data_IF_840133168381
#
_entry.id   IF_840133168381
#
_cell.length_a   1.000
_cell.length_b   1.000
_cell.length_c   1.000
_cell.angle_alpha   90.00
_cell.angle_beta   90.00
_cell.angle_gamma   90.00
#
_symmetry.space_group_name_H-M   'P 1'
#
loop_
_entity.id
_entity.type
_entity.pdbx_description
1 polymer ?
#
# COMPACT_ATOMS: atom_id res chain seq x y z
N UNK A 1 5.23 -4.16 16.48
CA UNK A 1 5.02 -4.37 15.06
C UNK A 1 5.37 -5.74 14.82
N UNK A 2 3.94 -6.06 14.26
CA UNK A 2 3.51 -7.17 13.97
C UNK A 2 3.94 -8.13 12.69
N UNK A 3 4.20 -9.29 12.56
CA UNK A 3 4.68 -9.71 11.20
C UNK A 3 4.12 -10.93 10.43
N UNK A 4 3.61 -11.63 9.82
CA UNK A 4 3.44 -12.63 8.92
C UNK A 4 4.13 -13.49 9.04
N UNK A 5 3.98 -14.65 8.86
CA UNK A 5 4.81 -16.16 9.30
C UNK A 5 5.60 -15.77 7.82
N UNK A 6 5.38 -15.66 6.79
CA UNK A 6 5.96 -15.29 5.80
C UNK A 6 7.43 -14.81 5.49
N UNK A 7 6.81 -13.35 6.22
CA UNK A 7 7.76 -12.03 6.91
C UNK A 7 9.27 -12.65 7.46
N UNK A 8 8.30 -13.55 8.72
CA UNK A 8 9.37 -14.24 9.67
C UNK A 8 10.55 -14.56 9.03
N UNK A 9 10.16 -15.86 8.23
CA UNK A 9 10.37 -16.47 7.12
C UNK A 9 12.02 -15.86 6.66
N UNK A 10 11.06 -15.05 5.50
CA UNK A 10 12.73 -14.37 5.10
C UNK A 10 13.47 -13.32 6.13
N UNK A 11 13.08 -12.98 7.36
CA UNK A 11 13.97 -11.93 8.42
C UNK A 11 14.36 -13.46 8.93
N UNK A 12 14.44 -14.65 9.41
CA UNK A 12 15.14 -15.58 9.71
C UNK A 12 16.26 -15.76 8.87
N UNK A 13 15.96 -16.18 7.78
CA UNK A 13 16.87 -16.21 6.68
C UNK A 13 18.06 -15.04 6.84
N UNK A 14 17.52 -13.84 6.66
CA UNK A 14 18.28 -12.55 6.74
C UNK A 14 19.12 -12.61 8.43
N UNK A 15 18.94 -12.99 9.11
CA UNK A 15 19.25 -12.70 10.44
C UNK A 15 20.56 -13.97 10.38
N UNK A 16 19.99 -15.09 10.35
CA UNK A 16 21.06 -16.29 9.90
C UNK A 16 22.41 -15.90 8.73
N UNK A 17 21.59 -15.67 8.07
CA UNK A 17 22.57 -15.73 6.53
C UNK A 17 22.47 -16.67 5.84
N UNK A 18 21.68 -17.80 6.20
CA UNK A 18 21.73 -18.70 4.97
C UNK A 18 21.29 -18.53 3.64
N UNK A 19 20.25 -17.82 3.72
CA UNK A 19 19.51 -17.22 2.22
C UNK A 19 20.86 -16.52 0.92
N UNK A 20 21.99 -16.87 1.61
CA UNK A 20 23.00 -15.66 0.96
C UNK A 20 22.77 -14.59 0.43
N UNK A 21 21.76 -13.83 0.65
CA UNK A 21 21.66 -12.40 0.59
C UNK A 21 22.25 -11.29 2.17
N UNK A 22 22.65 -12.26 2.87
CA UNK A 22 23.45 -11.73 3.97
C UNK A 22 24.23 -12.40 4.38
N UNK A 23 25.16 -11.54 5.43
CA UNK A 23 26.82 -12.67 5.98
C UNK A 23 26.21 -13.08 6.90
N UNK A 24 26.58 -14.81 6.74
CA UNK A 24 26.68 -15.75 8.20
C UNK A 24 26.63 -15.61 9.38
N UNK A 25 25.87 -15.45 10.43
CA UNK A 25 25.72 -15.24 11.74
C UNK A 25 25.85 -16.51 12.66
N UNK A 26 27.38 -16.81 13.04
CA UNK A 26 27.55 -17.97 14.02
C UNK A 26 26.86 -17.83 15.13
N UNK A 27 26.74 -19.07 15.83
CA UNK A 27 25.36 -19.46 17.15
C UNK A 27 25.44 -18.52 18.16
N UNK A 28 26.94 -18.12 18.31
CA UNK A 28 27.14 -17.36 19.79
C UNK A 28 27.09 -15.52 19.40
N UNK A 29 27.15 -15.33 17.59
CA UNK A 29 26.49 -14.24 17.36
C UNK A 29 25.48 -13.77 17.21
N UNK A 30 24.18 -14.93 16.99
CA UNK A 30 23.08 -15.31 16.98
C UNK A 30 22.84 -14.30 18.70
N UNK A 31 22.98 -15.29 19.47
CA UNK A 31 22.77 -14.60 20.73
C UNK A 31 23.31 -13.52 20.97
N UNK A 32 24.26 -13.12 20.54
CA UNK A 32 24.71 -11.39 20.99
C UNK A 32 23.91 -10.74 20.22
N UNK A 33 23.56 -10.80 19.12
CA UNK A 33 22.35 -9.85 18.58
C UNK A 33 21.20 -9.53 19.34
N UNK A 34 20.64 -10.89 19.54
CA UNK A 34 19.72 -11.21 20.37
C UNK A 34 19.23 -10.54 22.28
N UNK A 35 20.74 -10.78 22.02
CA UNK A 35 21.14 -9.99 23.92
C UNK A 35 21.22 -8.51 23.31
N UNK A 36 21.49 -7.42 22.72
CA UNK A 36 21.22 -6.46 22.25
C UNK A 36 20.06 -5.56 22.50
N UNK A 37 18.80 -6.73 22.45
CA UNK A 37 17.23 -6.50 22.11
C UNK A 37 16.34 -7.13 23.68
N UNK A 38 17.74 -7.23 24.56
CA UNK A 38 17.13 -7.80 25.72
C UNK A 38 17.19 -9.53 26.40
N UNK A 39 17.78 -10.09 25.47
CA UNK A 39 17.47 -11.52 26.04
C UNK A 39 18.88 -11.53 26.73
N UNK A 40 18.87 -12.78 27.59
CA UNK A 40 20.43 -13.24 28.28
C UNK A 40 20.96 -14.29 28.49
N UNK A 41 20.62 -15.05 26.68
CA UNK A 41 21.01 -16.10 26.65
C UNK A 41 22.35 -16.74 26.65
N UNK A 42 22.66 -18.11 26.52
CA UNK A 42 24.02 -18.15 26.83
C UNK A 42 24.39 -19.46 25.70
N UNK A 43 25.29 -18.61 24.65
CA UNK A 43 25.80 -19.93 24.02
C UNK A 43 26.81 -21.42 24.46
N UNK A 44 26.49 -22.13 24.24
CA UNK A 44 26.88 -23.70 24.98
C UNK A 44 26.74 -24.88 24.52
N UNK A 45 26.58 -25.87 25.13
CA UNK A 45 26.53 -27.54 24.46
C UNK A 45 25.23 -27.56 24.51
N UNK A 46 24.64 -28.32 23.64
CA UNK A 46 23.16 -28.27 23.44
C UNK A 46 22.54 -27.08 22.61
N UNK A 47 23.07 -26.30 22.38
CA UNK A 47 22.31 -24.75 21.43
C UNK A 47 21.63 -25.36 20.17
N UNK A 48 20.23 -24.92 19.96
CA UNK A 48 19.65 -25.61 19.06
C UNK A 48 19.90 -25.21 17.55
N UNK A 49 19.47 -26.18 16.75
CA UNK A 49 19.70 -25.38 15.16
C UNK A 49 19.83 -23.26 15.08
N UNK A 50 20.46 -23.40 14.58
CA UNK A 50 20.82 -21.68 14.27
C UNK A 50 19.17 -21.26 14.10
N UNK A 51 18.41 -21.85 12.52
CA UNK A 51 17.27 -21.08 12.37
C UNK A 51 15.74 -21.34 13.18
N UNK A 52 16.26 -22.46 14.08
CA UNK A 52 15.04 -22.88 15.24
C UNK A 52 15.22 -21.95 16.40
N UNK A 53 16.44 -21.42 16.62
CA UNK A 53 16.83 -20.35 17.69
C UNK A 53 16.72 -19.64 17.37
N UNK A 54 16.61 -18.56 16.14
CA UNK A 54 16.08 -17.07 15.25
C UNK A 54 14.75 -17.20 15.40
N UNK A 55 13.84 -18.04 14.77
CA UNK A 55 12.52 -18.16 14.70
C UNK A 55 11.59 -18.31 16.12
N UNK A 56 12.52 -18.98 17.05
CA UNK A 56 11.90 -18.97 18.19
C UNK A 56 12.11 -17.31 18.90
N UNK A 57 13.17 -16.49 19.00
CA UNK A 57 12.87 -15.57 18.86
C UNK A 57 12.61 -14.42 18.39
N UNK A 58 12.38 -14.37 17.46
CA UNK A 58 11.79 -13.61 16.37
C UNK A 58 9.66 -13.66 16.61
N UNK A 59 9.54 -15.23 17.07
CA UNK A 59 7.81 -15.39 17.13
C UNK A 59 7.69 -15.28 18.66
N UNK A 60 8.74 -14.73 19.82
CA UNK A 60 8.53 -14.12 21.17
C UNK A 60 8.34 -12.62 20.67
N UNK A 61 9.27 -11.96 19.61
CA UNK A 61 9.08 -10.45 19.63
C UNK A 61 8.46 -9.94 18.82
N UNK A 62 7.53 -10.69 18.05
CA UNK A 62 6.43 -10.34 17.52
C UNK A 62 5.43 -9.83 17.93
N UNK A 63 5.07 -8.58 17.41
CA UNK A 63 4.13 -7.69 18.26
C UNK A 63 4.52 -6.63 18.97
N UNK A 64 6.17 -6.88 19.37
CA UNK A 64 6.37 -5.64 20.55
C UNK A 64 7.25 -4.57 19.76
N UNK A 65 7.38 -3.66 20.81
CA UNK A 65 8.32 -2.74 20.19
C UNK A 65 9.62 -2.76 19.67
N UNK A 66 10.12 -3.70 20.64
CA UNK A 66 11.59 -3.92 19.94
C UNK A 66 11.64 -4.75 18.92
N UNK A 67 10.79 -5.48 18.16
CA UNK A 67 10.70 -6.03 16.82
C UNK A 67 11.06 -4.65 16.02
N UNK A 68 10.84 -3.75 15.74
CA UNK A 68 11.42 -2.15 15.06
C UNK A 68 12.77 -2.52 14.82
N UNK A 69 13.48 -2.22 16.36
CA UNK A 69 14.71 -2.48 16.49
C UNK A 69 15.33 -4.21 16.04
N UNK A 70 14.91 -4.90 15.99
CA UNK A 70 15.56 -6.39 15.37
C UNK A 70 15.48 -6.27 14.11
N UNK A 71 14.46 -5.77 13.31
CA UNK A 71 14.54 -5.61 12.18
C UNK A 71 15.14 -4.75 11.41
N UNK A 72 15.12 -3.69 11.77
CA UNK A 72 16.21 -2.44 11.31
C UNK A 72 17.86 -2.93 11.71
N UNK A 73 18.09 -3.72 12.92
CA UNK A 73 19.75 -4.08 12.77
C UNK A 73 19.88 -5.55 12.23
N UNK A 74 19.10 -6.24 11.88
CA UNK A 74 19.14 -7.65 10.97
C UNK A 74 19.82 -6.94 9.52
N UNK A 75 19.37 -6.14 9.17
CA UNK A 75 20.36 -5.06 7.93
C UNK A 75 21.52 -4.14 7.90
N UNK A 76 22.18 -4.61 9.35
CA UNK A 76 23.40 -4.09 9.76
C UNK A 76 24.58 -5.01 8.99
N UNK A 77 25.08 -5.13 8.12
CA UNK A 77 26.42 -5.94 7.38
C UNK A 77 27.48 -4.95 7.39
N UNK A 78 27.71 -3.99 8.57
CA UNK A 78 29.11 -3.65 8.88
C UNK A 78 29.94 -4.39 8.78
N UNK A 79 31.47 -4.44 8.23
CA UNK A 79 32.56 -5.46 8.24
C UNK A 79 32.42 -6.65 7.16
N UNK A 80 31.30 -6.41 6.42
CA UNK A 80 31.27 -8.05 5.24
C UNK A 80 31.20 -7.14 4.08
N UNK A 81 32.35 -7.93 3.48
CA UNK A 81 32.57 -7.75 2.04
C UNK A 81 31.33 -8.46 0.92
N UNK A 82 31.25 -8.14 -0.42
CA UNK A 82 30.54 -9.05 -1.19
C UNK A 82 29.00 -8.91 -0.45
N UNK A 83 27.99 -8.43 0.46
CA UNK A 83 27.06 -7.93 0.33
C UNK A 83 26.43 -6.38 0.42
N UNK A 84 25.42 -6.61 -0.37
CA UNK A 84 24.53 -5.32 -0.69
C UNK A 84 23.35 -5.26 0.49
N UNK A 85 23.17 -4.43 1.96
CA UNK A 85 22.03 -4.55 2.40
C UNK A 85 21.37 -3.52 1.71
N UNK A 86 21.11 -2.55 1.39
CA UNK A 86 20.39 -1.78 -0.16
C UNK A 86 19.47 -2.82 -0.61
N UNK A 87 20.42 -3.26 -1.40
CA UNK A 87 19.57 -4.64 -2.28
C UNK A 87 19.07 -5.61 -1.52
N UNK A 88 19.28 -6.22 -0.40
CA UNK A 88 18.88 -7.06 0.64
C UNK A 88 17.11 -6.73 1.19
N UNK A 89 17.57 -5.26 1.52
CA UNK A 89 16.34 -4.64 2.20
C UNK A 89 15.07 -4.07 1.00
N UNK A 90 16.11 -4.30 -0.42
CA UNK A 90 14.86 -3.73 -1.24
C UNK A 90 13.95 -5.32 -1.64
N UNK A 91 15.06 -6.00 -1.41
CA UNK A 91 14.06 -7.40 -1.80
C UNK A 91 13.20 -7.86 -0.61
N UNK A 92 13.66 -7.54 0.71
CA UNK A 92 12.92 -7.90 2.32
C UNK A 92 11.77 -6.97 2.10
N UNK A 93 11.38 -5.95 1.49
CA UNK A 93 10.41 -4.71 1.73
C UNK A 93 9.33 -5.64 0.55
N UNK A 94 9.47 -6.72 -0.45
CA UNK A 94 8.44 -7.23 -1.26
C UNK A 94 7.76 -7.98 0.27
N UNK A 95 8.02 -8.45 1.01
CA UNK A 95 7.47 -9.32 2.11
C UNK A 95 6.97 -8.19 3.20
N UNK A 96 8.12 -7.16 3.98
CA UNK A 96 7.83 -6.51 4.67
C UNK A 96 6.23 -5.16 4.46
N UNK A 97 6.45 -4.77 2.87
CA UNK A 97 5.26 -4.32 2.77
C UNK A 97 3.72 -4.49 3.18
N UNK A 98 3.62 -5.79 2.96
CA UNK A 98 2.47 -6.69 3.29
C UNK A 98 1.83 -6.81 4.81
N UNK A 99 2.88 -5.93 5.24
CA UNK A 99 2.45 -6.65 6.94
C UNK A 99 2.49 -5.26 6.87
N UNK A 100 2.57 -3.86 6.22
CA UNK A 100 2.10 -2.52 6.48
C UNK A 100 3.29 -1.80 7.48
N UNK A 101 4.69 -2.62 6.43
CA UNK A 101 5.95 -1.55 7.26
C UNK A 101 7.02 -1.73 6.06
N UNK A 102 8.00 -0.49 5.86
CA UNK A 102 9.19 -1.13 5.29
C UNK A 102 10.05 -0.26 5.92
N UNK A 103 11.14 -0.50 4.87
CA UNK A 103 13.05 -0.15 5.47
C UNK A 103 12.95 1.00 4.94
N UNK A 104 14.01 2.28 5.27
CA UNK A 104 13.91 2.89 4.69
C UNK A 104 15.60 3.41 5.03
N UNK A 105 16.60 4.33 4.52
CA UNK A 105 17.59 4.49 4.96
C UNK A 105 17.10 6.15 5.72
N UNK A 106 18.41 5.73 6.54
CA UNK A 106 18.18 6.58 7.69
C UNK A 106 19.23 7.50 7.47
N UNK A 107 20.67 6.88 7.61
CA UNK A 107 21.48 8.06 7.25
C UNK A 107 22.42 7.12 6.18
N UNK A 108 23.33 7.47 4.83
CA UNK A 108 23.68 7.51 4.22
C UNK A 108 24.83 8.18 4.19
N UNK A 109 26.13 7.89 4.78
CA UNK A 109 27.08 8.85 4.89
C UNK A 109 28.40 7.79 3.95
N UNK A 110 28.98 8.95 3.22
CA UNK A 110 29.80 8.05 2.88
C UNK A 110 31.49 9.28 2.36
N UNK A 111 32.68 9.01 2.32
CA UNK A 111 33.53 9.98 2.09
C UNK A 111 34.55 9.60 0.86
N UNK A 112 35.42 10.62 0.41
CA UNK A 112 36.42 9.96 -1.12
C UNK A 112 37.45 9.87 -0.43
N UNK A 113 37.99 8.83 -0.62
CA UNK A 113 39.35 8.06 -0.42
C UNK A 113 40.45 8.48 -2.16
N UNK A 114 40.51 9.79 -2.23
CA UNK A 114 40.87 9.99 -3.47
C UNK A 114 39.97 9.80 -4.53
N UNK A 115 40.30 9.25 -5.55
CA UNK A 115 39.25 9.00 -6.73
C UNK A 115 38.06 7.41 -6.79
N UNK A 116 38.13 7.16 -4.89
CA UNK A 116 37.29 6.04 -4.40
C UNK A 116 36.10 6.18 -3.66
N UNK A 117 35.02 6.37 -3.96
CA UNK A 117 33.96 6.59 -3.00
C UNK A 117 33.79 5.41 -1.69
N UNK A 118 34.11 5.56 -0.62
CA UNK A 118 33.97 4.71 0.76
C UNK A 118 32.96 4.78 1.18
N UNK A 119 31.68 4.06 0.76
CA UNK A 119 30.25 4.10 1.54
C UNK A 119 30.59 3.13 2.59
N UNK A 120 29.64 3.65 3.55
CA UNK A 120 29.45 3.25 5.17
C UNK A 120 28.15 2.21 4.66
N UNK A 121 28.34 1.44 5.51
CA UNK A 121 27.05 0.52 5.27
C UNK A 121 26.03 1.38 5.79
N UNK A 122 24.95 1.03 4.76
CA UNK A 122 23.10 2.17 5.19
C UNK A 122 22.82 1.65 6.58
N UNK A 123 22.44 2.60 7.04
CA UNK A 123 22.10 2.54 8.59
C UNK A 123 20.34 2.52 8.17
N UNK A 124 19.40 1.72 8.48
CA UNK A 124 17.91 1.26 8.00
C UNK A 124 16.82 1.49 9.26
N UNK A 125 15.67 1.99 9.26
CA UNK A 125 15.06 2.51 10.12
C UNK A 125 13.88 1.57 9.26
N UNK A 126 12.76 0.91 10.16
CA UNK A 126 11.41 0.46 10.11
C UNK A 126 10.27 2.03 10.04
N UNK A 127 9.99 2.36 9.11
CA UNK A 127 8.62 2.83 9.01
C UNK A 127 7.43 2.15 9.01
N UNK A 128 6.41 2.54 9.46
CA UNK A 128 5.06 2.07 9.29
C UNK A 128 4.82 2.29 7.69
N UNK A 129 4.14 1.74 7.15
CA UNK A 129 3.37 2.26 5.45
C UNK A 129 2.59 3.24 6.25
N UNK A 130 2.55 4.44 6.68
CA UNK A 130 1.14 5.36 6.94
C UNK A 130 0.36 4.86 5.91
N UNK A 131 -0.68 4.31 6.22
CA UNK A 131 -1.79 4.85 5.38
C UNK A 131 -2.12 6.99 5.25
N UNK A 132 -0.85 7.27 4.48
CA UNK A 132 -1.10 8.36 3.75
C UNK A 132 -2.29 8.61 3.40
N UNK A 133 -3.29 7.58 2.54
CA UNK A 133 -4.96 7.68 2.37
C UNK A 133 -5.45 6.92 2.79
N UNK A 134 -7.14 6.88 2.55
CA UNK A 134 -8.28 5.65 2.92
C UNK A 134 -7.94 4.36 2.52
N UNK A 135 -7.51 3.76 3.28
CA UNK A 135 -7.44 2.17 2.83
C UNK A 135 -8.91 1.65 2.91
N UNK A 136 -9.49 1.47 1.69
CA UNK A 136 -11.06 1.26 1.33
C UNK A 136 -10.87 -0.56 1.69
N UNK A 137 -11.50 -1.14 2.28
CA UNK A 137 -11.78 -1.92 1.96
C UNK A 137 -12.80 -2.99 1.18
N UNK A 138 -13.66 -1.86 0.85
CA UNK A 138 -14.36 -2.74 -0.30
C UNK A 138 -13.51 -2.58 -1.67
N UNK A 139 -13.06 -1.70 -1.94
CA UNK A 139 -11.99 -1.41 -3.31
C UNK A 139 -10.96 -2.78 -3.21
N UNK A 140 -10.78 -2.72 -1.97
CA UNK A 140 -9.80 -3.72 -1.23
C UNK A 140 -10.44 -5.63 -2.34
N UNK A 141 -11.59 -5.73 -1.97
CA UNK A 141 -12.50 -6.91 -2.14
C UNK A 141 -12.78 -7.13 -3.66
N UNK A 142 -12.49 -5.96 -4.42
CA UNK A 142 -12.32 -6.01 -5.84
C UNK A 142 -11.55 -6.32 -6.68
N UNK A 143 -11.55 -7.93 -6.87
CA UNK A 143 -10.24 -8.89 -7.51
C UNK A 143 -10.45 -8.50 -9.24
N UNK A 144 -9.96 -7.10 -9.72
CA UNK A 144 -9.54 -6.71 -10.53
C UNK A 144 -8.32 -6.21 -10.48
N UNK A 145 -7.19 -6.32 -11.22
CA UNK A 145 -5.76 -6.38 -11.05
C UNK A 145 -5.53 -4.99 -11.24
N UNK A 146 -6.31 -4.15 -12.35
CA UNK A 146 -5.98 -2.64 -12.80
C UNK A 146 -6.21 -1.56 -11.38
N UNK A 147 -7.38 -2.07 -10.79
CA UNK A 147 -8.19 -1.02 -9.93
C UNK A 147 -7.05 -1.44 -8.50
N UNK A 148 -6.95 -2.62 -8.42
CA UNK A 148 -5.67 -2.69 -7.38
C UNK A 148 -4.20 -2.28 -7.55
N UNK A 149 -4.01 -2.20 -9.04
CA UNK A 149 -2.30 -1.47 -9.55
C UNK A 149 -2.57 -0.01 -9.60
N UNK A 150 -4.01 0.56 -9.25
CA UNK A 150 -3.91 2.24 -9.30
C UNK A 150 -3.75 2.60 -7.49
N UNK A 151 -4.66 1.49 -7.06
CA UNK A 151 -4.69 2.00 -5.37
C UNK A 151 -3.08 2.23 -4.78
N UNK A 152 -2.22 1.06 -5.41
CA UNK A 152 -0.92 0.55 -5.15
C UNK A 152 -0.11 2.06 -5.98
N UNK A 153 -0.81 2.43 -6.56
CA UNK A 153 0.83 3.39 -8.06
C UNK A 153 -0.36 4.36 -7.31
N UNK A 154 -1.12 5.09 -6.75
CA UNK A 154 -1.69 6.32 -5.89
C UNK A 154 -0.69 6.62 -4.93
N UNK A 155 -0.61 5.12 -3.98
CA UNK A 155 0.43 4.88 -2.55
C UNK A 155 1.62 5.69 -2.39
N UNK A 156 2.27 5.12 -3.77
CA UNK A 156 3.77 5.07 -3.94
C UNK A 156 3.88 6.27 -4.72
N UNK A 157 3.07 6.78 -4.94
CA UNK A 157 3.51 8.48 -5.64
C UNK A 157 3.01 9.20 -4.28
N UNK A 158 2.08 8.84 -3.39
CA UNK A 158 1.97 10.15 -2.50
C UNK A 158 3.21 9.90 -1.55
N UNK A 159 3.61 8.77 -1.52
CA UNK A 159 4.93 8.60 -1.04
C UNK A 159 6.42 9.21 -1.18
N UNK A 160 6.32 8.95 -2.61
CA UNK A 160 7.74 9.80 -3.39
C UNK A 160 7.41 11.06 -3.61
N UNK A 161 6.63 11.55 -3.18
CA UNK A 161 6.13 13.29 -3.21
C UNK A 161 6.12 13.48 -5.36
N UNK A 162 5.72 12.39 -5.72
CA UNK A 162 4.93 12.35 -7.33
C UNK A 162 3.22 13.14 -6.88
N UNK A 163 3.02 13.97 -6.22
CA UNK A 163 1.42 14.65 -6.05
C UNK A 163 1.45 15.07 -7.47
N UNK A 164 1.78 15.24 -8.37
CA UNK A 164 1.50 14.78 -9.77
C UNK A 164 0.56 13.53 -10.09
N UNK A 165 1.39 12.80 -10.69
CA UNK A 165 1.20 11.46 -10.71
C UNK A 165 0.25 10.70 -9.98
N UNK A 166 -0.20 11.28 -8.77
CA UNK A 166 -1.08 10.18 -7.62
C UNK A 166 -2.17 10.86 -8.38
N UNK A 167 -2.36 12.11 -8.27
CA UNK A 167 -3.82 12.51 -9.20
C UNK A 167 -4.13 11.78 -10.44
N UNK A 168 -3.52 11.75 -11.36
CA UNK A 168 -3.43 11.13 -12.59
C UNK A 168 -3.93 9.96 -12.18
N UNK A 169 -3.13 9.34 -11.48
CA UNK A 169 -3.75 7.45 -11.01
C UNK A 169 -5.10 7.44 -10.46
N UNK A 170 -5.36 8.59 -9.72
CA UNK A 170 -6.74 8.55 -8.83
C UNK A 170 -7.25 8.98 -9.50
N UNK A 171 -7.52 9.64 -10.89
CA UNK A 171 -8.23 9.66 -12.03
C UNK A 171 -8.65 8.46 -13.04
N UNK A 172 -7.53 7.69 -12.92
CA UNK A 172 -7.56 6.51 -13.81
C UNK A 172 -8.30 5.44 -12.97
N UNK A 173 -7.92 5.44 -11.67
CA UNK A 173 -8.85 4.38 -10.85
C UNK A 173 -10.38 4.70 -10.57
N UNK A 174 -11.34 6.13 -10.61
CA UNK A 174 -12.34 6.75 -10.72
C UNK A 174 -12.60 6.10 -12.03
N UNK A 175 -12.16 5.95 -13.63
CA UNK A 175 -12.50 5.76 -15.10
C UNK A 175 -12.31 4.12 -14.79
N UNK A 176 -11.28 3.51 -14.55
CA UNK A 176 -11.98 2.18 -14.33
C UNK A 176 -12.76 1.78 -13.49
N UNK A 177 -13.07 1.82 -12.45
CA UNK A 177 -14.23 1.25 -11.63
C UNK A 177 -15.47 1.70 -12.45
N UNK A 178 -15.47 3.10 -12.75
CA UNK A 178 -17.05 3.49 -13.49
C UNK A 178 -17.41 2.58 -14.42
N UNK A 179 -16.28 2.09 -15.61
CA UNK A 179 -16.11 0.91 -16.70
C UNK A 179 -17.13 0.12 -15.85
N UNK A 180 -15.88 -0.36 -15.50
CA UNK A 180 -15.67 -1.69 -14.83
C UNK A 180 -17.82 -2.07 -13.66
N UNK A 181 -17.82 -1.16 -13.27
CA UNK A 181 -19.48 -1.23 -12.79
C UNK A 181 -20.15 -1.01 -14.10
N UNK A 182 -20.26 -0.59 -14.80
CA UNK A 182 -20.99 -0.21 -15.95
C UNK A 182 -21.47 -1.48 -16.91
N UNK A 183 -19.80 -1.88 -16.86
CA UNK A 183 -20.21 -3.22 -18.11
C UNK A 183 -20.77 -4.40 -16.45
N UNK A 184 -20.42 -4.77 -15.66
CA UNK A 184 -21.37 -5.32 -14.56
C UNK A 184 -22.98 -5.22 -14.61
N UNK A 185 -23.17 -3.58 -14.69
CA UNK A 185 -24.33 -3.20 -14.56
C UNK A 185 -25.32 -3.71 -15.58
N UNK A 186 -24.59 -4.10 -17.29
CA UNK A 186 -24.91 -4.06 -18.40
C UNK A 186 -25.52 -2.74 -18.73
N UNK A 187 -25.15 -1.71 -18.81
CA UNK A 187 -24.92 -0.21 -18.64
C UNK A 187 -24.67 0.30 -19.67
N UNK A 188 -24.68 0.39 -21.11
CA UNK A 188 -24.06 0.57 -22.30
C UNK A 188 -23.73 2.18 -22.45
N UNK A 189 -21.90 2.17 -22.46
CA UNK A 189 -21.26 2.99 -22.83
C UNK A 189 -20.53 2.96 -23.52
N UNK A 190 -19.45 4.11 -24.01
CA UNK A 190 -18.54 4.41 -25.06
C UNK A 190 -17.18 3.81 -24.28
N UNK A 191 -16.62 3.15 -24.47
CA UNK A 191 -14.90 2.40 -24.44
C UNK A 191 -13.96 3.63 -24.37
N UNK A 192 -14.12 4.34 -24.85
CA UNK A 192 -13.06 5.41 -25.06
C UNK A 192 -13.86 6.60 -24.88
N UNK A 193 -14.94 6.69 -23.79
CA UNK A 193 -15.42 7.33 -23.12
C UNK A 193 -13.98 7.71 -21.90
N UNK A 194 -13.45 9.05 -21.89
CA UNK A 194 -12.51 9.72 -21.01
C UNK A 194 -13.29 10.44 -20.07
N UNK A 195 -14.51 10.98 -20.21
CA UNK A 195 -15.42 12.03 -18.93
C UNK A 195 -16.24 11.20 -18.00
N UNK A 196 -14.92 10.72 -16.80
CA UNK A 196 -15.92 10.14 -15.70
C UNK A 196 -17.44 11.31 -15.48
N UNK A 197 -17.12 12.22 -15.48
CA UNK A 197 -18.55 13.18 -15.06
C UNK A 197 -19.79 12.19 -16.26
N UNK A 198 -19.51 12.15 -17.44
CA UNK A 198 -20.37 11.55 -18.17
C UNK A 198 -21.02 9.81 -18.01
N UNK A 199 -19.79 8.98 -17.87
CA UNK A 199 -19.69 7.40 -16.90
C UNK A 199 -20.50 7.91 -15.64
N UNK A 200 -19.92 8.57 -14.65
CA UNK A 200 -21.19 8.52 -13.43
C UNK A 200 -22.27 8.81 -13.64
N UNK A 201 -22.42 9.67 -14.46
CA UNK A 201 -24.17 10.72 -14.66
C UNK A 201 -24.98 8.92 -15.36
N UNK A 202 -24.22 8.65 -15.71
CA UNK A 202 -24.79 7.26 -16.73
C UNK A 202 -24.95 5.83 -15.26
N UNK A 203 -24.05 5.65 -14.96
CA UNK A 203 -23.95 4.64 -13.76
C UNK A 203 -24.78 4.66 -12.84
N UNK A 204 -25.24 6.66 -12.34
CA UNK A 204 -25.82 6.42 -11.03
C UNK A 204 -27.46 5.74 -11.54
N UNK A 205 -27.95 5.88 -12.71
CA UNK A 205 -29.07 4.99 -12.90
C UNK A 205 -29.12 4.01 -12.44
N UNK A 206 -28.41 2.99 -12.62
CA UNK A 206 -28.52 1.42 -12.31
C UNK A 206 -28.06 1.38 -11.22
N UNK A 207 -27.32 1.99 -10.05
CA UNK A 207 -26.97 2.46 -8.75
C UNK A 207 -28.74 2.68 -7.99
N UNK A 208 -29.44 3.03 -8.16
CA UNK A 208 -30.48 4.17 -7.58
C UNK A 208 -29.89 5.31 -6.96
N UNK A 209 -28.78 5.92 -7.76
CA UNK A 209 -28.26 6.96 -6.94
C UNK A 209 -29.19 8.34 -7.64
N UNK A 210 -29.67 8.37 -8.04
CA UNK A 210 -30.16 9.93 -8.53
C UNK A 210 -30.94 10.67 -7.74
N UNK A 211 -30.00 11.22 -7.89
CA UNK A 211 -30.47 12.76 -6.19
C UNK A 211 -32.10 12.94 -6.12
N UNK A 212 -32.40 13.06 -7.13
CA UNK A 212 -33.79 13.27 -7.50
C UNK A 212 -34.59 11.86 -6.81
N UNK A 213 -34.67 10.91 -6.38
CA UNK A 213 -35.20 10.12 -6.21
C UNK A 213 -34.53 9.52 -4.40
N UNK A 214 -33.65 10.45 -3.99
CA UNK A 214 -32.99 10.39 -2.87
C UNK A 214 -33.76 11.15 -1.29
N UNK A 215 -34.12 10.39 -0.62
CA UNK A 215 -34.43 11.30 0.46
C UNK A 215 -33.74 12.01 1.17
N UNK A 216 -33.84 12.89 2.37
CA UNK A 216 -33.40 13.81 3.44
C UNK A 216 -33.49 12.80 3.80
N UNK A 217 -31.81 13.20 4.87
CA UNK A 217 -30.78 13.55 5.01
C UNK A 217 -29.52 13.15 3.97
N UNK A 218 -29.91 12.34 3.16
CA UNK A 218 -28.43 12.19 2.43
C UNK A 218 -28.60 12.64 1.35
N UNK A 219 -29.64 12.97 0.30
CA UNK A 219 -29.76 13.42 -0.76
C UNK A 219 -28.70 14.96 -0.91
N UNK A 220 -28.63 15.79 0.04
CA UNK A 220 -27.21 16.99 -0.31
C UNK A 220 -25.88 15.65 -0.26
N UNK A 221 -25.89 14.78 -0.04
CA UNK A 221 -24.25 14.22 0.10
C UNK A 221 -24.20 14.22 -1.35
N UNK A 222 -25.60 13.01 -1.58
CA UNK A 222 -25.45 12.40 -3.22
C UNK A 222 -25.52 12.89 -4.05
N UNK A 223 -25.80 14.54 -3.79
CA UNK A 223 -25.96 15.52 -5.05
C UNK A 223 -24.52 16.12 -4.98
N UNK A 224 -23.81 16.18 -3.68
CA UNK A 224 -22.35 16.57 -3.55
C UNK A 224 -20.93 15.61 -4.26
N UNK A 225 -21.58 13.97 -4.93
CA UNK A 225 -20.92 13.57 -5.68
C UNK A 225 -21.01 14.43 -6.68
N UNK A 226 -21.50 14.83 -7.46
CA UNK A 226 -21.90 15.63 -8.72
C UNK A 226 -20.37 16.66 -9.31
N UNK A 227 -20.56 16.99 -7.86
CA UNK A 227 -19.51 18.61 -7.72
C UNK A 227 -18.01 17.99 -7.30
N UNK A 228 -18.30 16.69 -6.83
CA UNK A 228 -16.96 16.26 -6.48
C UNK A 228 -15.93 15.87 -7.66
N UNK A 229 -16.91 15.11 -8.49
CA UNK A 229 -16.56 13.98 -9.90
C UNK A 229 -16.32 15.47 -10.94
N UNK A 230 -17.04 16.36 -10.98
CA UNK A 230 -16.46 17.62 -12.01
C UNK A 230 -14.93 18.24 -11.26
N UNK A 231 -14.87 18.01 -9.96
CA UNK A 231 -13.57 18.79 -9.57
C UNK A 231 -11.95 17.76 -9.70
N UNK A 232 -12.36 16.08 -10.22
CA UNK A 232 -11.72 15.41 -9.88
C UNK A 232 -11.41 15.29 -11.82
N UNK A 233 -11.92 15.78 -12.77
CA UNK A 233 -12.12 15.52 -13.87
C UNK A 233 -10.70 16.84 -14.15
N UNK A 234 -11.53 17.93 -13.40
CA UNK A 234 -10.35 19.59 -13.85
C UNK A 234 -9.24 19.39 -13.39
N UNK A 235 -9.09 18.41 -11.95
CA UNK A 235 -8.05 18.76 -11.67
C UNK A 235 -7.06 17.27 -12.31
N UNK A 236 -7.51 16.62 -12.85
CA UNK A 236 -6.92 15.71 -13.56
C UNK A 236 -6.08 16.81 -15.65
N UNK A 237 -7.17 17.09 -15.73
CA UNK A 237 -7.15 18.07 -17.23
C UNK A 237 -6.58 19.38 -17.17
N UNK A 238 -6.77 19.81 -16.18
CA UNK A 238 -5.73 21.20 -16.27
C UNK A 238 -4.09 21.18 -16.22
N UNK A 239 -3.64 19.65 -16.75
CA UNK A 239 -2.04 19.16 -17.43
C UNK A 239 -2.32 19.42 -18.77
N UNK A 240 -3.40 19.41 -19.59
CA UNK A 240 -3.57 19.49 -21.18
C UNK A 240 -3.46 21.38 -21.41
N UNK A 241 -4.33 22.20 -20.88
CA UNK A 241 -3.65 23.48 -21.16
C UNK A 241 -3.07 24.02 -21.13
N UNK A 242 -1.95 24.27 -22.60
CA UNK A 242 -0.93 24.99 -22.51
C UNK A 242 -0.21 26.52 -21.40
N UNK A 243 -1.57 27.01 -21.02
CA UNK A 243 -1.86 27.60 -19.81
C UNK A 243 -1.58 27.21 -18.32
N UNK A 244 -2.03 25.61 -18.66
CA UNK A 244 -1.93 25.05 -17.25
C UNK A 244 -1.05 24.51 -16.66
N UNK A 245 0.62 24.34 -17.49
CA UNK A 245 1.73 24.19 -16.27
C UNK A 245 1.69 25.20 -14.98
N UNK A 246 0.81 25.60 -14.26
CA UNK A 246 1.37 26.61 -13.42
C UNK A 246 0.79 26.08 -11.77
N UNK A 247 0.12 24.18 -11.81
CA UNK A 247 -0.69 24.40 -10.83
C UNK A 247 0.60 23.09 -10.51
N UNK A 248 1.20 23.18 -9.61
CA UNK A 248 2.12 22.76 -8.85
C UNK A 248 1.35 21.61 -7.38
N UNK A 249 0.65 20.44 -7.81
CA UNK A 249 -0.02 19.93 -6.65
C UNK A 249 0.95 20.15 -5.12
N UNK A 250 1.06 20.61 -4.15
CA UNK A 250 1.40 20.24 -2.86
C UNK A 250 0.62 19.11 -2.52
N UNK A 251 1.65 18.28 -1.18
CA UNK A 251 1.06 17.41 -0.53
C UNK A 251 -0.22 16.80 -0.32
N UNK A 252 -0.77 18.11 0.45
CA UNK A 252 -2.02 18.24 1.15
C UNK A 252 -3.38 18.07 -0.13
N UNK A 253 -2.86 19.15 -1.21
CA UNK A 253 -4.03 18.96 -2.66
C UNK A 253 -3.85 17.91 -2.83
N UNK A 254 -2.37 16.75 -3.52
CA UNK A 254 -3.06 15.73 -3.88
C UNK A 254 -3.62 14.45 -2.65
N UNK A 255 -3.08 14.37 -1.59
CA UNK A 255 -4.12 13.67 -0.36
C UNK A 255 -5.38 13.53 0.02
N UNK A 256 -6.07 15.16 -0.38
CA UNK A 256 -7.36 15.63 -0.29
C UNK A 256 -8.01 14.53 -1.94
N UNK A 257 -7.69 15.16 -2.98
CA UNK A 257 -7.71 14.71 -4.07
C UNK A 257 -7.85 12.99 -3.77
N UNK A 258 -7.04 12.42 -3.77
CA UNK A 258 -6.79 10.84 -3.48
C UNK A 258 -8.13 10.36 -2.78
N UNK A 259 -7.80 10.76 -1.17
CA UNK A 259 -8.66 10.54 -0.61
C UNK A 259 -10.35 10.56 -0.83
N UNK A 260 -10.77 11.37 -1.57
CA UNK A 260 -12.00 12.14 -1.83
C UNK A 260 -12.21 11.12 -3.30
N UNK A 261 -11.22 10.61 -4.46
CA UNK A 261 -11.28 9.61 -5.19
C UNK A 261 -11.31 8.38 -4.53
N UNK A 262 -10.72 7.90 -3.30
CA UNK A 262 -10.92 6.65 -2.89
C UNK A 262 -12.38 6.46 -1.98
N UNK A 263 -12.59 7.47 -1.18
CA UNK A 263 -13.84 7.30 -0.54
C UNK A 263 -15.42 7.02 -1.78
N UNK A 264 -15.04 7.95 -3.04
CA UNK A 264 -16.21 7.91 -4.00
C UNK A 264 -16.16 6.15 -4.55
N UNK A 265 -14.63 5.60 -4.80
CA UNK A 265 -15.34 4.85 -5.02
C UNK A 265 -15.75 3.41 -4.63
N UNK A 266 -15.06 3.39 -2.74
CA UNK A 266 -15.86 2.75 -1.61
C UNK A 266 -16.91 2.37 -1.89
N UNK A 267 -17.64 3.77 -1.63
CA UNK A 267 -19.04 3.88 -1.88
C UNK A 267 -19.64 3.33 -3.17
N UNK A 268 -19.12 3.89 -4.38
CA UNK A 268 -19.81 2.82 -5.25
C UNK A 268 -20.11 0.94 -5.65
N UNK A 269 -18.73 0.70 -5.08
CA UNK A 269 -18.57 -1.19 -4.50
C UNK A 269 -19.93 -1.33 -3.65
N UNK A 270 -19.45 -0.59 -2.69
CA UNK A 270 -21.01 -0.67 -1.53
C UNK A 270 -22.29 -0.83 -2.26
N UNK A 271 -22.40 0.59 -3.04
CA UNK A 271 -23.85 0.46 -3.50
C UNK A 271 -24.07 -0.62 -4.63
N UNK A 272 -22.77 -0.51 -5.13
CA UNK A 272 -23.48 -2.20 -6.04
C UNK A 272 -23.56 -3.33 -5.51
N UNK A 273 -23.16 -3.49 -4.25
CA UNK A 273 -23.12 -4.76 -3.81
C UNK A 273 -24.66 -4.69 -2.81
N UNK A 274 -25.24 -3.66 -2.42
CA UNK A 274 -26.68 -3.92 -1.91
C UNK A 274 -27.12 -4.21 -2.95
N UNK A 275 -26.91 -3.08 -4.10
CA UNK A 275 -28.25 -4.01 -5.29
C UNK A 275 -27.92 -5.04 -6.11
N UNK A 276 -26.84 -5.50 -5.80
CA UNK A 276 -26.83 -6.72 -6.32
C UNK A 276 -27.79 -8.16 -5.11
N UNK A 277 -27.39 -7.86 -3.70
CA UNK A 277 -28.11 -8.32 -2.95
C UNK A 277 -29.42 -8.67 -2.73
N UNK A 278 -29.93 -6.95 -3.05
CA UNK A 278 -31.21 -6.86 -3.21
C UNK A 278 -32.24 -7.51 -4.28
N UNK A 279 -31.13 -7.49 -5.42
CA UNK A 279 -32.07 -8.26 -6.54
C UNK A 279 -31.58 -9.73 -6.24
N UNK A 280 -31.27 -10.01 -5.66
CA UNK A 280 -31.42 -12.01 -5.48
C UNK A 280 -31.97 -11.92 -4.14
N UNK A 281 -32.44 -11.55 -3.15
CA UNK A 281 -33.80 -11.30 -2.32
C UNK A 281 -34.72 -11.10 -3.26
N UNK A 282 -35.06 -10.76 -4.59
CA UNK A 282 -36.06 -10.40 -4.87
C UNK A 282 -36.87 -11.39 -5.42
N UNK A 283 -36.05 -12.11 -6.60
CA UNK A 283 -35.88 -13.37 -7.56
C UNK A 283 -35.94 -14.68 -6.53
N UNK A 284 -35.67 -14.76 -5.33
CA UNK A 284 -35.82 -15.79 -4.18
C UNK A 284 -37.40 -15.92 -3.74
N UNK A 285 -38.08 -14.55 -3.13
CA UNK A 285 -39.17 -14.77 -3.29
C UNK A 285 -40.68 -14.78 -4.07
N UNK A 286 -40.10 -14.61 -5.35
CA UNK A 286 -41.22 -14.93 -6.31
C UNK A 286 -41.05 -16.20 -7.16
N UNK A 287 -39.63 -17.00 -6.86
CA UNK A 287 -39.88 -18.43 -6.80
C UNK A 287 -40.44 -19.17 -5.55
N UNK A 288 -40.42 -18.42 -4.74
CA UNK A 288 -41.28 -19.01 -3.59
C UNK A 288 -42.96 -19.05 -3.36
N UNK A 289 -43.58 -18.41 -4.54
CA UNK A 289 -45.08 -18.04 -4.49
C UNK A 289 -45.22 -18.79 -5.70
#
# INVERSE_FOLDING_TARGET
MKLSTKTLEHLNDIITGDGQASPYRKGHQLVNFFNDFGEGDLYGQGFPARPAYVREKLDKFNGTDTMKGIVSAAFDFIGNEGFNAEDAAYQFNQFLARDGFRLVLADDYGWMEGDKEVRINPRFEVCPLRQLVLASSSLAAISHEAIQEQVRKVNQKIESGDYSGAITNAYTLVEHLLKLLLAETATAFKENEGDIRALYKTLQQSLNLDPAKIEEPLKPIVGGLQTLIGGLYEMANKRSDRHARRFNPARHHAKLTVNAALAFCDFLVESRDYQKARASSATSKDAST
#
